data_IF_890315482813
#
_entry.id   IF_890315482813
#
_cell.length_a   1.000
_cell.length_b   1.000
_cell.length_c   1.000
_cell.angle_alpha   90.00
_cell.angle_beta   90.00
_cell.angle_gamma   90.00
#
_symmetry.space_group_name_H-M   'P 1'
#
loop_
_entity.id
_entity.type
_entity.pdbx_description
1 polymer ?
#
# COMPACT_ATOMS: atom_id res chain seq x y z
N UNK A 1 16.53 -18.76 -46.80
CA UNK A 1 16.80 -18.58 -45.14
C UNK A 1 16.12 -16.96 -44.51
N UNK A 2 16.49 -16.46 -45.03
CA UNK A 2 16.07 -14.97 -44.32
C UNK A 2 14.32 -14.80 -44.26
N UNK A 3 13.24 -15.42 -45.66
CA UNK A 3 12.16 -15.89 -45.49
C UNK A 3 11.67 -16.30 -44.46
N UNK A 4 12.22 -17.39 -43.94
CA UNK A 4 11.32 -18.44 -42.98
C UNK A 4 12.33 -17.40 -41.67
N UNK A 5 13.00 -16.76 -41.44
CA UNK A 5 13.45 -15.85 -39.95
C UNK A 5 12.51 -15.15 -39.99
N UNK A 6 11.93 -14.52 -41.01
CA UNK A 6 10.89 -13.30 -41.05
C UNK A 6 9.58 -13.90 -40.75
N UNK A 7 9.29 -14.63 -41.46
CA UNK A 7 8.19 -15.68 -40.66
C UNK A 7 7.88 -16.15 -39.52
N UNK A 8 9.05 -16.95 -38.85
CA UNK A 8 9.18 -17.19 -37.54
C UNK A 8 9.52 -16.08 -36.23
N UNK A 9 9.80 -15.30 -36.88
CA UNK A 9 9.94 -13.56 -35.80
C UNK A 9 8.32 -13.31 -35.88
N UNK A 10 7.64 -13.07 -36.93
CA UNK A 10 6.69 -12.39 -37.10
C UNK A 10 5.47 -13.07 -36.22
N UNK A 11 5.71 -14.89 -36.59
CA UNK A 11 4.54 -15.58 -35.27
C UNK A 11 4.93 -15.34 -34.21
N UNK A 12 6.01 -15.57 -33.72
CA UNK A 12 6.48 -15.16 -32.51
C UNK A 12 5.96 -14.01 -31.61
N UNK A 13 6.32 -12.76 -32.78
CA UNK A 13 5.88 -11.50 -32.02
C UNK A 13 4.01 -11.43 -31.99
N UNK A 14 3.69 -12.43 -32.56
CA UNK A 14 2.22 -12.31 -32.13
C UNK A 14 1.61 -12.91 -31.66
N UNK A 15 2.18 -14.40 -31.23
CA UNK A 15 1.86 -15.45 -29.94
C UNK A 15 2.56 -14.57 -28.52
N UNK A 16 3.72 -13.93 -28.74
CA UNK A 16 3.99 -13.15 -27.08
C UNK A 16 3.08 -12.19 -27.29
N UNK A 17 2.46 -11.37 -28.22
CA UNK A 17 1.80 -10.71 -28.04
C UNK A 17 0.06 -10.65 -27.60
N UNK A 18 -0.26 -12.10 -27.91
CA UNK A 18 -1.72 -12.57 -27.16
C UNK A 18 -1.23 -12.94 -25.84
N UNK A 19 0.05 -13.83 -25.57
CA UNK A 19 0.19 -14.66 -24.29
C UNK A 19 0.40 -13.30 -23.27
N UNK A 20 1.07 -11.78 -23.54
CA UNK A 20 1.08 -11.17 -23.02
C UNK A 20 -0.45 -9.89 -22.62
N UNK A 21 -1.54 -9.73 -23.57
CA UNK A 21 -2.69 -9.70 -23.43
C UNK A 21 -3.31 -10.62 -22.08
N UNK A 22 -3.17 -11.77 -22.45
CA UNK A 22 -3.80 -13.27 -21.69
C UNK A 22 -3.43 -12.85 -20.11
N UNK A 23 -2.23 -12.62 -20.46
CA UNK A 23 -1.66 -12.47 -18.66
C UNK A 23 -1.74 -10.94 -18.05
N UNK A 24 -2.56 -10.04 -19.04
CA UNK A 24 -2.90 -8.53 -18.29
C UNK A 24 -4.19 -9.11 -17.54
N UNK A 25 -5.31 -9.14 -18.58
CA UNK A 25 -6.34 -9.56 -18.44
C UNK A 25 -6.26 -10.59 -17.28
N UNK A 26 -5.56 -11.45 -16.91
CA UNK A 26 -6.01 -11.99 -15.43
C UNK A 26 -5.09 -11.93 -14.52
N UNK A 27 -4.13 -10.80 -14.57
CA UNK A 27 -3.77 -10.00 -13.79
C UNK A 27 -4.90 -9.04 -13.17
N UNK A 28 -5.75 -8.35 -14.13
CA UNK A 28 -7.04 -7.87 -13.64
C UNK A 28 -7.85 -8.18 -12.31
N UNK A 29 -7.92 -10.01 -12.50
CA UNK A 29 -8.59 -10.79 -12.07
C UNK A 29 -8.27 -10.52 -10.40
N UNK A 30 -7.08 -10.37 -10.13
CA UNK A 30 -6.86 -9.87 -8.90
C UNK A 30 -6.80 -9.47 -8.17
N UNK A 31 -8.25 -8.70 -8.26
CA UNK A 31 -9.10 -7.74 -7.69
C UNK A 31 -10.17 -8.49 -6.77
N UNK A 32 -10.53 -9.57 -7.46
CA UNK A 32 -11.74 -10.19 -7.05
C UNK A 32 -11.41 -11.42 -6.68
N UNK A 33 -10.27 -12.20 -6.72
CA UNK A 33 -10.28 -13.81 -6.27
C UNK A 33 -9.21 -13.26 -5.01
N UNK A 34 -10.05 -14.23 -4.46
CA UNK A 34 -9.48 -13.97 -3.03
C UNK A 34 -7.78 -14.92 -2.48
N UNK A 35 -6.79 -14.48 -2.55
CA UNK A 35 -5.71 -14.63 -2.32
C UNK A 35 -5.20 -16.02 -1.56
N UNK A 36 -6.04 -16.53 -0.69
CA UNK A 36 -6.38 -17.97 0.20
C UNK A 36 -6.68 -18.90 -0.70
N UNK A 37 -7.63 -18.71 -2.21
CA UNK A 37 -7.17 -19.81 -2.87
C UNK A 37 -6.53 -19.70 -4.26
N UNK A 38 -6.05 -18.21 -4.87
CA UNK A 38 -6.03 -18.06 -6.17
C UNK A 38 -4.46 -16.96 -6.14
N UNK A 39 -3.29 -17.02 -5.40
CA UNK A 39 -2.39 -16.53 -4.39
C UNK A 39 -1.90 -16.34 -6.27
N UNK A 40 -1.31 -16.99 -7.22
CA UNK A 40 -0.99 -16.75 -8.55
C UNK A 40 -1.43 -16.09 -9.16
N UNK A 41 -3.00 -15.70 -9.24
CA UNK A 41 -3.58 -14.54 -9.99
C UNK A 41 -3.05 -13.26 -8.67
N UNK A 42 -3.17 -13.34 -7.42
CA UNK A 42 -2.31 -11.76 -7.02
C UNK A 42 -0.99 -11.37 -6.98
N UNK A 43 -0.16 -12.87 -7.67
CA UNK A 43 1.48 -12.70 -7.96
C UNK A 43 1.37 -12.07 -8.60
N UNK A 44 0.49 -12.77 -10.11
CA UNK A 44 0.18 -11.69 -11.48
C UNK A 44 -0.05 -10.31 -11.22
N UNK A 45 -1.09 -10.32 -10.62
CA UNK A 45 -1.67 -8.91 -9.92
C UNK A 45 -0.26 -7.31 -9.57
N UNK A 46 0.66 -8.24 -8.68
CA UNK A 46 1.86 -7.28 -8.63
C UNK A 46 2.69 -6.54 -10.00
N UNK A 47 2.61 -7.66 -10.76
CA UNK A 47 3.45 -7.44 -12.07
C UNK A 47 1.92 -6.53 -13.16
N UNK A 48 1.21 -6.09 -12.74
CA UNK A 48 0.30 -5.30 -13.56
C UNK A 48 1.23 -4.67 -14.16
N UNK A 49 1.67 -3.39 -13.54
CA UNK A 49 1.89 -2.17 -14.02
C UNK A 49 3.16 -2.72 -15.70
N UNK A 50 4.16 -3.34 -15.09
CA UNK A 50 4.96 -3.87 -16.39
C UNK A 50 4.06 -4.90 -17.28
N UNK A 51 2.98 -5.76 -16.82
CA UNK A 51 2.17 -5.86 -18.48
C UNK A 51 1.19 -5.35 -19.34
N UNK A 52 1.13 -4.12 -18.56
CA UNK A 52 0.30 -2.85 -19.09
C UNK A 52 1.50 -2.40 -19.83
N UNK A 53 2.78 -1.90 -19.11
CA UNK A 53 3.57 -1.46 -20.09
C UNK A 53 3.98 -2.08 -21.66
N UNK A 54 3.92 -3.23 -21.33
CA UNK A 54 4.10 -4.29 -22.40
C UNK A 54 3.36 -4.47 -23.38
N UNK A 55 1.78 -4.42 -22.85
CA UNK A 55 0.81 -4.33 -23.51
C UNK A 55 0.66 -3.55 -24.80
N UNK A 56 1.00 -2.13 -23.78
CA UNK A 56 1.02 -0.40 -24.70
C UNK A 56 2.30 -0.57 -25.65
N UNK A 57 3.36 -1.23 -25.50
CA UNK A 57 4.35 -1.07 -26.35
C UNK A 57 4.10 -2.32 -27.61
N UNK A 58 3.47 -3.50 -27.63
CA UNK A 58 2.40 -4.30 -28.46
C UNK A 58 1.64 -3.52 -29.41
N UNK A 59 0.84 -2.59 -28.69
CA UNK A 59 -0.30 -1.91 -29.55
C UNK A 59 0.53 -0.97 -30.08
N UNK A 60 1.34 -0.18 -29.49
CA UNK A 60 1.88 0.89 -30.67
C UNK A 60 2.92 0.48 -31.64
N UNK A 61 3.53 -0.81 -31.74
CA UNK A 61 4.55 -1.35 -32.21
C UNK A 61 3.15 -1.88 -33.46
N UNK A 62 2.35 -2.24 -33.33
CA UNK A 62 1.88 -2.67 -34.27
C UNK A 62 1.05 -1.32 -35.45
N UNK A 63 0.82 -0.35 -34.62
CA UNK A 63 0.19 1.10 -35.07
C UNK A 63 1.08 1.68 -36.37
N UNK A 64 1.91 1.69 -35.28
CA UNK A 64 3.52 1.67 -36.22
C UNK A 64 3.67 0.83 -37.89
N UNK A 65 3.51 -0.56 -37.28
CA UNK A 65 3.88 -1.34 -38.53
C UNK A 65 2.72 -0.98 -39.37
N UNK A 66 1.74 -0.49 -39.16
CA UNK A 66 0.13 -0.51 -40.29
C UNK A 66 -0.18 -1.93 -39.76
N UNK A 67 -0.25 -1.95 -38.88
CA UNK A 67 -1.48 -3.65 -38.76
C UNK A 67 -2.21 -3.60 -37.76
N UNK A 68 -3.70 -2.84 -37.89
CA UNK A 68 -4.82 -2.57 -37.15
C UNK A 68 -5.17 -3.68 -36.53
N UNK A 69 -5.13 -4.46 -37.56
CA UNK A 69 -5.78 -5.80 -36.77
C UNK A 69 -5.16 -6.80 -35.82
N UNK A 70 -3.83 -6.72 -35.90
CA UNK A 70 -2.66 -6.91 -34.66
C UNK A 70 -2.68 -6.25 -33.37
N UNK A 71 -3.07 -5.00 -33.41
CA UNK A 71 -2.77 -4.08 -32.78
C UNK A 71 -4.51 -4.11 -31.72
N UNK A 72 -5.78 -5.07 -32.16
CA UNK A 72 -7.04 -4.48 -31.98
C UNK A 72 -6.80 -5.49 -30.47
N UNK A 73 -6.14 -6.77 -30.73
CA UNK A 73 -5.24 -7.94 -29.14
C UNK A 73 -5.15 -7.09 -28.15
N UNK A 74 -4.15 -6.18 -28.50
CA UNK A 74 -3.85 -5.21 -27.56
C UNK A 74 -4.67 -4.18 -26.68
N UNK A 75 -5.39 -3.53 -27.87
CA UNK A 75 -6.76 -2.26 -27.74
C UNK A 75 -7.70 -3.38 -26.91
N UNK A 76 -8.13 -4.30 -27.37
CA UNK A 76 -9.01 -4.70 -26.46
C UNK A 76 -8.74 -5.14 -25.05
N UNK A 77 -7.80 -5.96 -24.95
CA UNK A 77 -6.81 -6.27 -23.84
C UNK A 77 -7.01 -4.73 -23.04
N UNK A 78 -6.29 -3.95 -22.86
CA UNK A 78 -6.46 -2.32 -22.99
C UNK A 78 -7.78 -2.06 -22.51
N UNK A 79 -8.86 -2.02 -23.10
CA UNK A 79 -10.39 -1.63 -22.97
C UNK A 79 -10.88 -2.30 -22.06
N UNK A 80 -10.71 -3.81 -21.85
CA UNK A 80 -11.22 -5.26 -20.74
C UNK A 80 -10.63 -4.07 -19.73
N UNK A 81 -9.43 -3.89 -19.47
CA UNK A 81 -8.27 -3.77 -18.48
C UNK A 81 -8.44 -2.20 -17.69
N UNK A 82 -9.64 -1.33 -18.37
CA UNK A 82 -9.25 -0.42 -18.01
C UNK A 82 -10.33 0.07 -16.84
N UNK A 83 -10.90 -0.47 -16.00
CA UNK A 83 -11.27 -0.42 -14.81
C UNK A 83 -9.98 -0.47 -13.81
N UNK A 84 -9.05 -1.82 -13.72
CA UNK A 84 -7.93 -1.42 -13.03
C UNK A 84 -6.62 -0.86 -13.42
N UNK A 85 -6.67 -0.44 -14.19
CA UNK A 85 -5.50 0.84 -15.17
C UNK A 85 -6.15 2.15 -14.60
N UNK A 86 -7.55 1.98 -14.26
CA UNK A 86 -7.93 3.82 -13.49
C UNK A 86 -7.46 3.78 -12.36
N UNK A 87 -7.66 2.49 -11.49
CA UNK A 87 -7.01 2.80 -9.82
C UNK A 87 -5.53 2.95 -9.80
N UNK A 88 -5.21 2.31 -10.80
CA UNK A 88 -3.60 2.85 -10.78
C UNK A 88 -3.15 4.08 -11.03
N UNK A 89 -3.69 4.88 -12.03
CA UNK A 89 -3.32 6.20 -12.48
C UNK A 89 -4.52 7.58 -12.17
N UNK A 90 -5.31 7.36 -11.51
CA UNK A 90 -6.20 8.43 -11.16
C UNK A 90 -6.28 9.76 -12.22
N UNK A 91 -7.36 9.40 -13.31
CA UNK A 91 -6.88 10.29 -14.60
C UNK A 91 -7.60 11.83 -14.14
N UNK A 92 -6.51 12.77 -13.81
CA UNK A 92 -7.31 14.00 -13.26
C UNK A 92 -6.23 15.33 -14.51
N UNK A 93 -5.78 15.30 -15.77
CA UNK A 93 -4.96 15.85 -16.44
C UNK A 93 -5.38 17.50 -16.11
N UNK A 94 -6.24 17.78 -15.72
CA UNK A 94 -6.84 18.99 -15.91
C UNK A 94 -6.80 19.75 -14.54
N UNK A 95 -6.80 19.09 -13.45
CA UNK A 95 -7.06 19.54 -12.41
C UNK A 95 -5.78 20.21 -11.48
N UNK A 96 -5.50 21.56 -10.76
CA UNK A 96 -4.42 21.78 -9.84
C UNK A 96 -4.74 20.82 -8.09
N UNK A 97 -3.58 20.41 -8.20
CA UNK A 97 -3.65 19.95 -6.37
C UNK A 97 -3.21 21.86 -5.73
N UNK A 98 -4.17 21.88 -4.74
CA UNK A 98 -3.88 23.08 -3.91
C UNK A 98 -3.96 22.31 -2.61
N UNK A 99 -2.54 23.22 -1.82
CA UNK A 99 -2.05 22.49 -0.54
C UNK A 99 -2.81 23.58 0.43
N UNK A 100 -3.22 24.83 0.03
CA UNK A 100 -4.10 25.69 0.89
C UNK A 100 -5.46 24.53 1.50
N UNK A 101 -5.01 24.59 3.21
CA UNK A 101 -6.48 23.81 3.67
C UNK A 101 -7.39 24.74 3.64
N UNK A 102 -8.78 24.38 2.77
CA UNK A 102 -10.35 24.65 2.59
C UNK A 102 -10.39 25.27 4.18
N UNK A 103 -11.47 26.52 4.32
CA UNK A 103 -12.19 26.54 5.62
C UNK A 103 -13.06 25.84 6.09
N UNK A 104 -13.40 25.28 6.87
CA UNK A 104 -14.58 24.02 7.57
C UNK A 104 -13.86 22.76 6.63
N UNK A 105 -12.75 22.36 6.06
CA UNK A 105 -12.70 21.77 5.98
C UNK A 105 -11.74 20.87 7.17
N UNK A 106 -11.62 19.15 6.93
CA UNK A 106 -10.32 18.47 7.89
C UNK A 106 -9.30 17.97 6.83
N UNK A 107 -8.25 18.57 7.80
CA UNK A 107 -6.96 17.37 7.12
C UNK A 107 -6.07 16.67 7.63
N UNK A 108 -5.99 15.63 6.63
CA UNK A 108 -5.50 14.75 7.29
C UNK A 108 -4.40 13.55 7.05
N UNK A 109 -3.57 13.44 7.34
CA UNK A 109 -2.18 12.36 7.29
C UNK A 109 -2.04 11.31 7.29
N UNK A 110 -1.83 10.10 6.69
CA UNK A 110 -1.20 8.94 6.91
C UNK A 110 -0.05 8.59 6.45
N UNK A 111 1.10 8.46 7.16
CA UNK A 111 2.30 7.71 6.82
C UNK A 111 2.85 6.80 7.79
N UNK A 112 3.47 5.95 7.29
CA UNK A 112 4.31 5.02 7.79
C UNK A 112 5.52 5.42 8.05
N UNK A 113 5.99 5.50 9.34
CA UNK A 113 7.04 6.44 9.77
C UNK A 113 8.30 5.54 9.70
N UNK A 114 8.19 4.65 9.11
CA UNK A 114 9.78 3.63 9.41
C UNK A 114 9.89 3.86 11.03
N UNK A 115 9.72 4.15 12.24
CA UNK A 115 10.62 4.04 13.69
C UNK A 115 10.62 5.51 13.82
N UNK A 116 10.25 6.43 12.57
CA UNK A 116 11.35 7.39 12.12
C UNK A 116 12.91 7.47 12.29
N UNK A 117 13.46 6.19 12.49
CA UNK A 117 14.78 6.10 11.53
C UNK A 117 15.83 6.88 12.40
N UNK A 118 15.77 6.52 13.69
CA UNK A 118 17.20 6.55 14.33
C UNK A 118 16.40 6.11 16.19
N UNK A 119 15.75 4.61 16.64
CA UNK A 119 15.53 4.82 17.62
C UNK A 119 15.67 5.40 18.80
N UNK A 120 17.31 5.26 19.01
CA UNK A 120 18.09 5.87 20.32
C UNK A 120 18.63 7.18 19.71
N UNK A 121 18.54 7.96 20.52
CA UNK A 121 19.09 9.60 20.45
C UNK A 121 20.56 9.51 20.01
N UNK A 122 20.53 10.04 18.80
CA UNK A 122 22.55 10.34 18.66
C UNK A 122 22.85 11.83 17.56
N UNK A 123 23.53 11.59 16.98
CA UNK A 123 24.09 12.54 16.12
C UNK A 123 24.11 12.22 14.24
N UNK A 124 23.51 11.36 14.11
CA UNK A 124 24.03 10.36 13.00
C UNK A 124 22.92 11.16 11.87
N UNK A 125 22.97 10.38 10.51
CA UNK A 125 21.67 10.98 9.30
C UNK A 125 20.46 10.28 9.75
N UNK A 126 20.19 9.60 10.42
CA UNK A 126 19.00 8.80 10.58
C UNK A 126 18.38 10.21 11.68
N UNK A 127 19.25 10.26 12.75
CA UNK A 127 18.25 11.45 13.57
C UNK A 127 18.03 12.49 12.72
N UNK A 128 19.09 12.76 11.83
CA UNK A 128 18.54 14.06 10.83
C UNK A 128 17.21 14.21 10.09
N UNK A 129 17.36 12.59 9.88
CA UNK A 129 16.05 12.09 8.84
C UNK A 129 14.76 12.49 9.64
N UNK A 130 14.70 12.20 11.18
CA UNK A 130 13.63 12.51 12.04
C UNK A 130 13.45 13.82 12.10
N UNK A 131 13.70 14.59 12.01
CA UNK A 131 14.09 16.32 11.83
C UNK A 131 13.32 16.59 10.97
N UNK A 132 13.38 16.00 9.80
CA UNK A 132 12.92 16.49 8.46
C UNK A 132 11.43 15.96 8.64
N UNK A 133 11.09 15.30 8.82
CA UNK A 133 9.91 14.33 8.70
C UNK A 133 8.95 15.46 9.92
N UNK A 134 9.61 15.36 11.07
CA UNK A 134 9.00 16.59 11.89
C UNK A 134 8.53 18.00 11.46
N UNK A 135 9.35 18.59 10.56
CA UNK A 135 9.51 19.75 9.66
C UNK A 135 8.45 19.40 8.88
N UNK A 136 8.32 18.27 7.95
CA UNK A 136 7.03 17.98 6.81
C UNK A 136 5.91 17.66 7.56
N UNK A 137 5.54 17.22 8.63
CA UNK A 137 4.31 17.30 9.52
C UNK A 137 3.74 18.73 10.16
N UNK A 138 4.63 19.19 10.48
CA UNK A 138 4.71 20.63 10.81
C UNK A 138 4.09 21.62 9.48
N UNK A 139 4.68 21.24 8.35
CA UNK A 139 4.66 22.19 7.34
C UNK A 139 2.50 21.49 6.89
N UNK A 140 2.45 20.38 6.66
CA UNK A 140 1.50 19.69 6.35
C UNK A 140 0.30 20.55 7.24
N UNK A 141 0.65 20.61 8.34
CA UNK A 141 -0.55 21.15 9.24
C UNK A 141 -1.69 20.83 9.44
N UNK A 142 -1.96 19.28 9.50
CA UNK A 142 -3.23 18.52 9.53
C UNK A 142 -3.68 18.70 10.92
N UNK A 143 -4.95 18.61 10.72
CA UNK A 143 -5.96 18.47 12.23
C UNK A 143 -5.81 16.79 12.82
N UNK A 144 -5.49 15.88 12.10
CA UNK A 144 -5.40 14.43 12.63
C UNK A 144 -4.54 13.31 11.44
N UNK A 145 -3.44 12.91 12.36
CA UNK A 145 -2.19 12.07 11.98
C UNK A 145 -2.58 10.63 12.07
N UNK A 146 -2.46 10.01 11.03
CA UNK A 146 -2.62 8.28 11.07
C UNK A 146 -0.75 7.96 10.86
N UNK A 147 -0.14 7.32 11.72
CA UNK A 147 1.45 6.88 11.87
C UNK A 147 1.36 5.35 12.25
N UNK A 148 1.93 4.89 11.29
CA UNK A 148 2.64 3.37 10.84
C UNK A 148 3.83 3.32 11.25
N UNK A 149 4.00 1.81 11.83
CA UNK A 149 5.41 1.56 12.28
C UNK A 149 6.01 2.67 13.14
N UNK A 150 5.31 3.55 14.33
CA UNK A 150 5.33 4.38 15.45
C UNK A 150 6.14 3.91 16.34
N UNK A 151 7.42 4.76 16.54
CA UNK A 151 8.33 4.41 17.66
C UNK A 151 7.67 5.20 19.24
N UNK A 152 7.24 5.07 20.30
CA UNK A 152 8.21 5.73 21.05
C UNK A 152 8.39 5.10 22.31
N UNK A 153 9.40 5.86 23.52
CA UNK A 153 9.82 5.53 24.47
C UNK A 153 9.79 6.06 25.99
N UNK A 154 9.74 5.46 26.78
CA UNK A 154 9.95 6.13 28.29
C UNK A 154 10.99 6.06 28.91
N UNK A 155 12.26 5.59 28.32
CA UNK A 155 13.52 5.53 28.79
C UNK A 155 14.28 6.60 27.73
N UNK A 156 14.75 7.34 28.61
CA UNK A 156 15.53 8.76 28.37
C UNK A 156 16.76 8.88 27.05
N UNK A 157 17.34 7.48 27.01
CA UNK A 157 18.28 7.63 25.85
C UNK A 157 17.57 7.32 24.37
N UNK A 158 16.30 6.92 24.35
CA UNK A 158 15.26 6.88 22.66
C UNK A 158 14.21 8.09 22.90
N UNK A 159 13.86 8.29 21.52
CA UNK A 159 12.85 9.30 21.22
C UNK A 159 11.37 8.78 22.05
N UNK A 160 11.15 9.88 22.27
CA UNK A 160 9.77 9.87 23.34
C UNK A 160 8.83 10.40 21.98
N UNK A 161 8.24 10.13 20.98
CA UNK A 161 7.51 10.47 20.05
C UNK A 161 6.15 11.25 20.21
N UNK A 162 5.48 10.46 21.58
CA UNK A 162 4.59 11.02 21.64
C UNK A 162 4.16 12.44 22.36
N UNK A 163 5.31 12.76 23.43
CA UNK A 163 5.47 13.76 23.82
C UNK A 163 6.10 15.03 22.94
N UNK A 164 6.91 14.80 22.14
CA UNK A 164 7.39 15.55 20.86
C UNK A 164 6.34 16.05 20.06
N UNK A 165 5.64 15.09 19.70
CA UNK A 165 4.20 15.61 18.86
C UNK A 165 3.16 16.24 19.74
N UNK A 166 3.09 15.70 21.14
CA UNK A 166 2.26 16.70 21.74
C UNK A 166 2.89 17.98 22.18
N UNK A 167 4.00 17.93 21.96
CA UNK A 167 4.31 19.50 22.69
C UNK A 167 5.09 20.39 21.39
N UNK A 168 5.37 19.78 20.14
CA UNK A 168 6.51 20.62 19.47
C UNK A 168 5.34 20.72 18.12
N UNK A 169 4.51 19.57 17.86
CA UNK A 169 2.73 20.21 16.97
C UNK A 169 1.76 20.54 17.23
N UNK A 170 1.90 20.93 18.84
CA UNK A 170 0.20 21.26 19.51
C UNK A 170 -0.74 19.58 18.89
N UNK A 171 -0.60 18.22 19.22
CA UNK A 171 -1.59 17.60 18.99
C UNK A 171 -2.06 16.88 20.60
N UNK A 172 -3.28 17.51 21.27
CA UNK A 172 -3.61 17.02 22.49
C UNK A 172 -3.79 15.65 22.78
N UNK A 173 -4.30 15.09 21.99
CA UNK A 173 -4.86 14.15 21.56
C UNK A 173 -4.19 12.64 21.23
N UNK A 174 -4.47 11.57 21.32
CA UNK A 174 -3.89 10.30 20.91
C UNK A 174 -4.40 9.26 21.11
N UNK A 175 -4.18 7.99 20.11
CA UNK A 175 -4.86 6.70 20.72
C UNK A 175 -3.37 5.50 20.04
N UNK A 176 -3.03 5.07 21.00
CA UNK A 176 -2.11 4.57 20.78
C UNK A 176 -2.19 2.97 21.37
N UNK A 177 -1.92 1.70 20.83
CA UNK A 177 -1.56 0.75 21.43
C UNK A 177 -0.58 -0.12 21.45
N UNK A 178 -0.55 -0.48 22.68
CA UNK A 178 0.95 -1.13 23.02
C UNK A 178 0.88 -2.36 23.50
N UNK A 179 1.52 -3.88 23.85
CA UNK A 179 1.60 -4.66 24.40
C UNK A 179 2.64 -3.93 25.60
N UNK A 180 2.70 -4.09 26.65
CA UNK A 180 3.17 -3.88 28.03
C UNK A 180 4.25 -5.74 27.91
N UNK A 181 5.59 -5.36 27.53
CA UNK A 181 5.97 -6.59 27.36
C UNK A 181 7.47 -6.87 28.29
N UNK A 182 7.85 -5.55 28.86
CA UNK A 182 8.44 -5.01 30.22
C UNK A 182 9.86 -4.24 29.25
N UNK A 183 9.58 -4.39 28.28
CA UNK A 183 10.60 -3.04 27.39
C UNK A 183 9.72 -1.87 27.32
N UNK A 184 10.62 -1.18 27.76
CA UNK A 184 10.27 0.47 27.57
C UNK A 184 10.16 1.54 26.03
N UNK A 185 10.24 0.72 24.93
CA UNK A 185 10.30 0.54 23.69
C UNK A 185 8.87 0.22 23.11
N UNK A 186 8.28 1.04 22.81
CA UNK A 186 6.68 0.85 22.46
C UNK A 186 6.62 1.08 20.83
N UNK A 187 6.13 0.04 20.06
CA UNK A 187 5.83 -0.02 18.11
C UNK A 187 4.43 -0.30 17.91
N UNK A 188 3.62 0.35 17.22
CA UNK A 188 2.23 0.43 16.87
C UNK A 188 2.15 1.56 15.72
N UNK A 189 0.73 1.30 15.47
CA UNK A 189 0.14 2.68 14.36
C UNK A 189 -0.38 3.00 15.82
N UNK A 190 -0.37 4.75 15.50
CA UNK A 190 -0.85 5.94 16.26
C UNK A 190 -2.06 6.88 15.34
N UNK A 191 -3.09 7.17 16.68
CA UNK A 191 -3.84 8.23 15.92
C UNK A 191 -3.78 9.60 16.72
N UNK A 192 -3.07 10.49 16.01
CA UNK A 192 -3.08 11.83 16.75
C UNK A 192 -4.44 12.96 16.54
N UNK A 193 -4.70 13.18 16.97
CA UNK A 193 -6.01 14.42 16.81
C UNK A 193 -5.41 15.78 17.43
N UNK A 194 -6.02 17.10 16.75
CA UNK A 194 -5.94 18.63 17.58
C UNK A 194 -7.57 18.58 17.96
N UNK A 195 -8.59 17.74 17.37
CA UNK A 195 -10.28 17.66 17.73
C UNK A 195 -10.32 16.45 19.24
N UNK A 196 -11.11 16.48 19.97
CA UNK A 196 -10.97 15.47 21.23
C UNK A 196 -11.50 14.29 20.71
N UNK A 197 -11.08 12.97 20.71
CA UNK A 197 -10.96 11.61 20.82
C UNK A 197 -12.35 11.31 22.43
N UNK A 198 -13.64 11.32 21.74
CA UNK A 198 -14.63 10.85 22.92
C UNK A 198 -14.76 9.29 22.79
N UNK A 199 -14.30 8.60 21.93
CA UNK A 199 -14.13 6.97 22.24
C UNK A 199 -12.94 6.04 21.38
N UNK A 200 -12.67 5.11 21.83
CA UNK A 200 -11.49 4.75 21.07
C UNK A 200 -11.04 3.37 21.47
N UNK A 201 -10.57 2.54 20.18
CA UNK A 201 -10.44 0.88 20.35
C UNK A 201 -9.50 0.65 19.50
N UNK A 202 -9.17 -0.73 19.61
CA UNK A 202 -8.39 -1.80 18.43
C UNK A 202 -8.80 -3.13 18.53
N UNK A 203 -8.46 -3.46 17.61
CA UNK A 203 -9.43 -5.04 16.92
C UNK A 203 -7.69 -5.77 16.62
N UNK A 204 -7.10 -6.83 17.12
CA UNK A 204 -5.78 -7.61 16.82
C UNK A 204 -6.43 -8.61 15.74
N UNK A 205 -5.50 -8.71 14.77
CA UNK A 205 -5.69 -9.61 13.74
C UNK A 205 -5.31 -10.93 14.13
N UNK A 206 -5.79 -12.33 13.53
CA UNK A 206 -5.44 -13.17 14.14
C UNK A 206 -3.86 -14.38 14.21
N UNK A 207 -3.57 -14.71 15.08
CA UNK A 207 -2.54 -15.28 14.89
C UNK A 207 -2.32 -16.46 13.72
N UNK A 208 -0.99 -16.53 12.88
CA UNK A 208 0.46 -16.17 13.44
C UNK A 208 0.74 -14.81 13.27
N UNK A 209 -0.27 -13.61 12.09
CA UNK A 209 0.60 -12.76 11.75
C UNK A 209 0.63 -11.92 12.79
N UNK A 210 1.81 -10.64 12.30
CA UNK A 210 2.80 -9.81 13.14
C UNK A 210 1.62 -9.04 14.04
N UNK A 211 1.70 -9.00 15.63
CA UNK A 211 0.88 -8.06 16.47
C UNK A 211 0.98 -6.82 15.72
N UNK A 212 0.51 -6.55 14.70
CA UNK A 212 -0.17 -5.27 14.19
C UNK A 212 -1.70 -5.16 14.62
N UNK A 213 -2.33 -4.10 14.78
CA UNK A 213 -3.62 -4.14 14.70
C UNK A 213 -4.53 -2.78 13.94
N UNK A 214 -6.41 -3.06 14.08
CA UNK A 214 -7.15 -2.32 13.56
C UNK A 214 -7.13 -0.94 14.34
N UNK A 215 -6.63 0.23 14.83
CA UNK A 215 -6.48 1.33 15.63
C UNK A 215 -7.91 2.34 15.07
N UNK A 216 -9.13 2.45 16.46
CA UNK A 216 -10.58 3.27 15.78
C UNK A 216 -9.99 4.08 16.98
N UNK A 217 -9.97 5.57 16.57
CA UNK A 217 -10.65 6.84 17.63
C UNK A 217 -11.80 7.47 16.43
N UNK A 218 -12.87 7.63 17.45
CA UNK A 218 -13.86 8.58 17.34
C UNK A 218 -13.49 9.61 17.78
N UNK A 219 -13.97 11.13 16.66
CA UNK A 219 -13.24 11.85 16.71
C UNK A 219 -14.67 13.01 16.85
N UNK A 220 -14.99 13.88 17.75
CA UNK A 220 -15.70 15.06 17.94
C UNK A 220 -15.18 16.36 17.22
N UNK A 221 -15.78 16.08 15.98
CA UNK A 221 -15.19 17.90 15.26
C UNK A 221 -16.15 18.97 15.49
N UNK A 222 -16.91 18.83 16.08
CA UNK A 222 -17.80 19.84 17.23
C UNK A 222 -18.91 20.06 16.79
N UNK A 223 -19.73 19.39 15.24
CA UNK A 223 -21.23 19.18 14.88
C UNK A 223 -21.32 17.85 14.95
N UNK A 224 -20.32 16.84 14.60
CA UNK A 224 -20.29 15.42 14.38
C UNK A 224 -19.33 14.51 14.73
N UNK A 225 -19.56 13.36 15.03
CA UNK A 225 -18.19 12.66 15.30
C UNK A 225 -17.95 11.86 14.35
N UNK A 226 -16.71 11.64 13.75
CA UNK A 226 -16.45 10.86 12.77
C UNK A 226 -15.37 9.82 12.93
N UNK A 227 -15.44 8.77 13.05
CA UNK A 227 -14.37 7.04 13.17
C UNK A 227 -13.66 7.65 12.05
N UNK A 228 -12.76 7.61 13.03
CA UNK A 228 -11.46 7.38 12.36
C UNK A 228 -10.47 5.96 12.24
N UNK A 229 -10.01 5.35 11.37
CA UNK A 229 -8.72 3.39 11.75
C UNK A 229 -8.09 4.28 11.03
N UNK A 230 -6.71 3.24 11.76
CA UNK A 230 -5.81 3.29 10.69
C UNK A 230 -5.09 1.59 11.06
N UNK A 231 -4.00 1.18 10.40
CA UNK A 231 -3.91 0.33 10.12
C UNK A 231 -2.13 -0.38 9.47
N UNK A 232 -1.88 -1.02 9.52
CA UNK A 232 -0.71 -1.80 8.65
C UNK A 232 -0.63 -2.82 8.98
N UNK A 233 -0.76 -3.45 7.54
CA UNK A 233 -1.20 -4.70 7.43
C UNK A 233 0.56 -5.62 7.10
N UNK A 234 -0.03 -7.03 7.36
CA UNK A 234 1.09 -7.58 7.28
C UNK A 234 1.75 -7.50 5.87
N UNK A 235 3.60 -7.20 6.63
CA UNK A 235 4.47 -7.03 5.27
C UNK A 235 4.71 -8.79 4.85
N UNK A 236 5.77 -9.08 3.65
CA UNK A 236 6.58 -10.00 3.32
C UNK A 236 7.56 -10.34 3.84
N UNK A 237 7.86 -9.86 4.83
CA UNK A 237 9.10 -9.90 5.76
C UNK A 237 10.60 -10.55 4.77
N UNK A 238 10.64 -9.97 3.80
CA UNK A 238 11.63 -10.34 2.99
C UNK A 238 12.95 -9.50 3.78
N UNK A 239 13.82 -10.45 4.25
CA UNK A 239 15.28 -9.99 4.58
C UNK A 239 16.31 -9.17 3.86
N UNK A 240 17.46 -8.75 4.05
CA UNK A 240 18.89 -8.86 3.36
C UNK A 240 19.42 -9.92 2.85
N UNK A 241 19.18 -10.84 3.31
CA UNK A 241 19.88 -12.15 2.71
C UNK A 241 18.50 -12.41 1.51
N UNK A 242 18.07 -11.99 1.83
CA UNK A 242 16.69 -12.80 0.52
C UNK A 242 17.00 -11.97 -0.58
N UNK A 243 17.02 -10.63 -0.38
CA UNK A 243 17.34 -9.46 -1.77
C UNK A 243 18.76 -9.83 -2.27
N UNK A 244 19.96 -10.19 -1.15
CA UNK A 244 21.21 -10.19 -2.07
C UNK A 244 21.06 -11.70 -2.71
N UNK A 245 19.60 -12.78 -2.50
CA UNK A 245 19.86 -13.95 -3.29
C UNK A 245 18.85 -13.51 -4.49
N UNK A 246 18.37 -12.64 -4.68
CA UNK A 246 17.66 -11.90 -5.59
C UNK A 246 18.39 -11.36 -6.42
N UNK A 247 19.85 -10.78 -6.52
CA UNK A 247 21.00 -10.24 -7.16
C UNK A 247 21.76 -10.93 -7.25
N UNK A 248 22.06 -12.76 -6.79
CA UNK A 248 22.65 -13.63 -7.06
C UNK A 248 21.33 -13.85 -8.02
N UNK A 249 20.28 -13.91 -8.28
CA UNK A 249 19.69 -14.47 -9.41
C UNK A 249 20.18 -14.28 -10.69
N UNK A 250 20.50 -13.40 -10.61
CA UNK A 250 21.08 -13.02 -12.01
C UNK A 250 22.64 -13.40 -12.68
N UNK A 251 22.82 -14.02 -11.88
CA UNK A 251 24.41 -15.02 -11.98
C UNK A 251 24.16 -16.53 -12.02
N UNK A 252 24.35 -17.18 -12.88
CA UNK A 252 23.81 -18.64 -13.55
C UNK A 252 24.14 -19.52 -12.69
N UNK A 253 23.60 -19.82 -11.24
CA UNK A 253 24.33 -21.32 -10.60
C UNK A 253 22.82 -21.51 -10.16
N UNK A 254 23.01 -23.18 -9.82
CA UNK A 254 22.41 -24.11 -9.93
C UNK A 254 21.62 -23.92 -7.82
N UNK A 255 21.36 -22.94 -7.16
CA UNK A 255 20.75 -22.49 -6.50
C UNK A 255 19.18 -22.10 -7.06
N UNK A 256 19.36 -21.54 -7.82
CA UNK A 256 18.01 -20.84 -8.66
C UNK A 256 16.55 -21.01 -7.78
N UNK A 257 16.64 -22.53 -8.03
CA UNK A 257 15.54 -22.83 -7.37
C UNK A 257 14.83 -23.04 -6.34
N UNK A 258 15.93 -23.35 -5.36
CA UNK A 258 15.63 -23.63 -3.76
C UNK A 258 15.40 -22.05 -3.42
N UNK A 259 16.15 -21.20 -3.95
CA UNK A 259 15.78 -19.74 -3.28
C UNK A 259 14.85 -18.67 -3.55
N UNK A 260 14.53 -19.01 -5.30
CA UNK A 260 12.94 -18.60 -5.18
C UNK A 260 11.55 -18.67 -4.34
N UNK A 261 11.86 -20.34 -4.84
CA UNK A 261 10.51 -21.18 -3.72
C UNK A 261 10.12 -20.49 -1.87
N UNK A 262 11.68 -19.69 -1.49
CA UNK A 262 11.05 -19.34 0.12
C UNK A 262 10.43 -18.00 -0.51
N UNK A 263 11.58 -17.12 -1.31
CA UNK A 263 10.20 -15.96 -1.41
C UNK A 263 9.34 -16.40 -2.15
N UNK A 264 8.76 -16.91 -2.78
CA UNK A 264 7.61 -17.18 -3.53
C UNK A 264 6.49 -17.51 -2.09
N UNK A 265 6.86 -18.33 -1.31
CA UNK A 265 6.42 -18.98 -0.26
C UNK A 265 6.14 -18.08 1.04
N UNK A 266 6.79 -16.99 1.32
CA UNK A 266 6.61 -15.71 1.59
C UNK A 266 5.84 -14.40 1.31
N UNK A 267 5.78 -14.64 -0.34
CA UNK A 267 4.81 -14.00 -0.82
C UNK A 267 3.25 -14.55 -0.45
N UNK A 268 3.24 -15.72 -0.73
CA UNK A 268 2.34 -16.22 -0.43
C UNK A 268 1.44 -16.23 0.68
N UNK A 269 2.05 -16.36 1.66
CA UNK A 269 1.74 -16.18 3.39
C UNK A 269 1.46 -14.52 2.96
N UNK A 270 2.06 -14.02 2.68
CA UNK A 270 2.29 -12.40 3.08
C UNK A 270 0.62 -11.99 2.16
N UNK A 271 0.32 -12.81 1.03
CA UNK A 271 -0.74 -12.29 0.12
C UNK A 271 -2.41 -12.89 1.20
N UNK A 272 -2.07 -14.34 1.57
CA UNK A 272 -3.09 -14.61 2.22
C UNK A 272 -3.43 -14.15 3.26
N UNK A 273 -2.52 -13.95 4.56
CA UNK A 273 -2.52 -13.13 5.81
C UNK A 273 -3.52 -12.01 5.54
N UNK A 274 -2.48 -11.29 4.72
CA UNK A 274 -3.47 -9.71 4.22
C UNK A 274 -4.80 -9.82 3.93
N UNK A 275 -4.81 -10.85 3.21
CA UNK A 275 -7.08 -10.75 2.55
C UNK A 275 -7.82 -11.08 3.53
N UNK A 276 -7.15 -11.87 4.73
CA UNK A 276 -7.83 -12.28 5.87
C UNK A 276 -8.05 -10.60 7.06
N UNK A 277 -7.31 -10.12 7.06
CA UNK A 277 -6.92 -8.82 7.72
C UNK A 277 -7.81 -8.07 6.70
N UNK A 278 -8.13 -8.11 5.97
CA UNK A 278 -8.85 -7.41 4.48
C UNK A 278 -10.19 -7.50 4.98
N UNK A 279 -10.33 -8.93 5.09
CA UNK A 279 -11.81 -8.91 5.28
C UNK A 279 -12.57 -8.42 6.64
N UNK A 280 -11.73 -8.55 7.91
CA UNK A 280 -11.82 -8.43 9.35
C UNK A 280 -12.44 -6.89 9.18
N UNK A 281 -11.28 -5.89 7.98
CA UNK A 281 -11.49 -4.42 8.56
C UNK A 281 -12.53 -4.22 7.32
N UNK A 282 -13.17 -4.84 6.06
CA UNK A 282 -14.37 -4.64 5.91
C UNK A 282 -15.51 -4.64 6.40
N UNK A 283 -15.67 -5.84 7.54
CA UNK A 283 -16.65 -6.39 8.48
C UNK A 283 -16.69 -4.89 9.45
N UNK A 284 -15.94 -4.68 10.06
CA UNK A 284 -15.73 -3.67 11.27
C UNK A 284 -16.19 -2.16 10.19
N UNK A 285 -15.49 -1.31 9.43
CA UNK A 285 -16.14 -0.56 9.03
C UNK A 285 -17.62 -0.55 8.37
N UNK A 286 -17.70 -1.24 7.52
CA UNK A 286 -19.18 -1.48 7.80
C UNK A 286 -20.39 -1.58 9.03
N UNK A 287 -19.85 -2.15 9.81
CA UNK A 287 -20.55 -2.18 11.47
C UNK A 287 -20.53 -0.62 12.02
N UNK A 288 -19.76 0.78 11.31
CA UNK A 288 -19.43 1.87 11.94
C UNK A 288 -20.78 2.64 12.26
N UNK A 289 -21.06 3.20 13.30
CA UNK A 289 -22.07 4.10 13.26
C UNK A 289 -22.08 5.62 12.91
N UNK A 290 -21.28 5.93 12.68
CA UNK A 290 -20.36 7.04 12.60
C UNK A 290 -19.82 7.12 10.59
N UNK A 291 -19.60 8.38 10.37
CA UNK A 291 -18.77 8.07 8.94
C UNK A 291 -17.24 7.92 9.60
N UNK A 292 -17.29 6.89 8.18
CA UNK A 292 -15.96 6.35 8.49
C UNK A 292 -14.64 7.46 7.67
N UNK A 293 -13.53 7.54 7.84
CA UNK A 293 -11.78 7.45 7.41
C UNK A 293 -11.04 6.65 7.19
N UNK A 294 -10.78 5.95 6.84
CA UNK A 294 -10.04 4.60 6.86
C UNK A 294 -8.43 5.18 6.19
N UNK A 295 -7.29 5.23 6.91
CA UNK A 295 -5.90 5.32 6.79
C UNK A 295 -5.29 4.01 6.86
N UNK A 296 -3.98 4.45 6.63
CA UNK A 296 -3.21 2.90 6.53
C UNK A 296 -2.20 2.49 5.37
N UNK A 297 -1.25 2.20 6.07
CA UNK A 297 -0.52 1.24 4.84
C UNK A 297 -1.06 -0.52 4.71
N UNK A 298 -1.50 -0.39 3.58
CA UNK A 298 -2.33 -2.02 3.13
C UNK A 298 -0.70 -3.00 2.80
N UNK A 299 0.19 -2.76 2.34
CA UNK A 299 1.23 -3.42 2.02
C UNK A 299 1.11 -3.80 1.02
N UNK A 300 0.08 -3.67 -0.03
CA UNK A 300 -0.59 -4.38 -1.41
C UNK A 300 -1.26 -3.06 -2.57
N UNK A 301 -1.00 -3.73 -3.34
CA UNK A 301 -1.10 -2.66 -4.80
C UNK A 301 -2.13 -2.40 -5.00
N UNK A 302 -2.33 -0.88 -5.53
CA UNK A 302 -3.96 -0.57 -5.82
C UNK A 302 -5.02 -1.57 -6.48
N UNK A 303 -4.94 -2.56 -7.26
CA UNK A 303 -5.16 -3.76 -8.35
C UNK A 303 -5.63 -5.10 -7.19
N UNK A 304 -5.05 -4.67 -5.82
CA UNK A 304 -5.48 -6.06 -4.82
C UNK A 304 -6.49 -6.50 -4.67
N UNK A 305 -6.58 -7.62 -4.49
CA UNK A 305 -8.16 -7.59 -3.34
C UNK A 305 -7.96 -7.10 -2.10
N UNK A 306 -7.15 -7.25 -1.67
CA UNK A 306 -6.53 -6.16 -0.08
C UNK A 306 -7.22 -5.05 -0.12
N UNK A 307 -7.06 -4.41 -1.23
CA UNK A 307 -7.58 -2.73 -2.05
C UNK A 307 -9.24 -2.39 -1.60
N UNK A 308 -9.58 -3.98 -2.63
CA UNK A 308 -10.84 -3.56 -2.83
C UNK A 308 -11.70 -3.91 -1.81
N UNK A 309 -11.20 -4.68 -0.81
CA UNK A 309 -12.04 -5.23 0.00
C UNK A 309 -11.79 -4.35 1.38
N UNK A 310 -10.89 -3.83 1.33
CA UNK A 310 -10.88 -2.82 2.36
C UNK A 310 -11.79 -1.32 1.66
N UNK A 311 -11.52 -0.82 0.51
CA UNK A 311 -11.83 0.19 0.15
C UNK A 311 -13.28 -0.12 0.04
N UNK A 312 -14.13 -0.79 -0.21
CA UNK A 312 -15.88 -1.49 -0.13
C UNK A 312 -16.49 -0.30 -1.11
N UNK A 313 -16.78 0.41 -0.46
CA UNK A 313 -18.15 1.48 -1.01
C UNK A 313 -17.49 2.87 -0.53
N UNK A 314 -15.89 3.12 0.00
CA UNK A 314 -15.65 4.28 0.62
C UNK A 314 -14.90 4.85 -0.42
N UNK A 315 -15.36 6.34 -0.72
CA UNK A 315 -14.67 7.14 -1.47
C UNK A 315 -12.65 7.22 -1.16
N UNK A 316 -12.13 6.62 -2.55
CA UNK A 316 -10.48 6.75 -2.53
C UNK A 316 -10.33 8.06 -3.27
N UNK A 317 -9.50 8.89 -1.86
CA UNK A 317 -9.34 10.15 -2.04
C UNK A 317 -7.60 10.50 -3.16
N UNK A 318 -6.86 9.27 -3.88
CA UNK A 318 -6.39 9.48 -4.65
C UNK A 318 -6.82 9.43 -6.41
N UNK A 319 -7.81 8.47 -6.10
CA UNK A 319 -8.83 8.12 -7.05
C UNK A 319 -10.11 9.82 -7.51
N UNK A 320 -10.02 10.11 -6.37
CA UNK A 320 -10.86 11.43 -6.65
C UNK A 320 -10.00 12.54 -6.90
N UNK A 321 -9.01 12.81 -6.78
CA UNK A 321 -8.40 14.23 -6.28
C UNK A 321 -6.80 14.09 -6.43
N UNK A 322 -6.26 12.74 -6.77
CA UNK A 322 -4.76 12.67 -7.06
C UNK A 322 -4.00 12.74 -7.96
#
# INVERSE_FOLDING_TARGET
MAIQFRIITKRFFIYTNIAMAILLLLSCLASYLNPQNWWVITFLGLGFPFLLLIVCLYLLVWLILQKPRLALISGIALLLSFKSISVFFAFHPFTHFNEKKEPGSIRIVTWNVARFIELKKNNNEGSGIRKKMFAQLKAQNADILCLQEFHTATRSDYYNNISAIQEELHYPYYNFVYDLDGDSLYYSSIIFSRFPIVDSGFYRYPRPTLPEVLLQADIDIGHDTIRVFTTHLQSVQLRKKDYEKIHKITEVEDSLVSNSKNILSKIKVGFTNRSIQANIISNILGDSPHPVIFCGDLNDVPNSYTYFQVRGDLQDAFLKKG
#
